data_IF_513906868897
#
_entry.id   IF_513906868897
#
_cell.length_a   1.000
_cell.length_b   1.000
_cell.length_c   1.000
_cell.angle_alpha   90.00
_cell.angle_beta   90.00
_cell.angle_gamma   90.00
#
_symmetry.space_group_name_H-M   'P 1'
#
loop_
_entity.id
_entity.type
_entity.pdbx_description
1 polymer ?
#
# COMPACT_ATOMS: atom_id res chain seq x y z
N UNK A 1 -23.39 12.28 4.84
CA UNK A 1 -24.19 12.19 3.99
C UNK A 1 -25.05 11.05 3.35
N UNK A 2 -26.39 10.96 3.61
CA UNK A 2 -26.95 9.53 3.18
C UNK A 2 -27.36 9.61 1.40
N UNK A 3 -27.80 8.53 1.20
CA UNK A 3 -28.23 8.77 -0.35
C UNK A 3 -29.73 9.40 -0.29
N UNK A 4 -30.66 8.95 0.92
CA UNK A 4 -31.96 9.58 0.77
C UNK A 4 -31.92 10.43 1.45
N UNK A 5 -30.76 11.40 1.81
CA UNK A 5 -30.87 13.26 1.91
C UNK A 5 -30.33 13.92 0.58
N UNK A 6 -30.09 13.45 -0.76
CA UNK A 6 -29.91 13.57 -1.56
C UNK A 6 -31.20 13.88 -2.74
N UNK A 7 -32.11 13.69 -2.45
CA UNK A 7 -33.17 13.48 -3.13
C UNK A 7 -33.23 12.35 -4.10
N UNK A 8 -31.94 11.49 -4.96
CA UNK A 8 -31.63 10.86 -5.83
C UNK A 8 -31.84 9.45 -5.31
N UNK A 9 -31.98 8.90 -6.69
CA UNK A 9 -32.15 7.32 -7.15
C UNK A 9 -30.66 7.02 -7.00
N UNK A 10 -30.25 5.81 -6.57
CA UNK A 10 -28.86 4.70 -6.80
C UNK A 10 -28.77 4.97 -8.19
N UNK A 11 -29.52 4.82 -9.36
CA UNK A 11 -28.83 4.81 -10.78
C UNK A 11 -28.63 6.73 -11.03
N UNK A 12 -29.46 7.37 -10.91
CA UNK A 12 -29.21 9.19 -10.71
C UNK A 12 -27.80 9.23 -10.70
N UNK A 13 -27.50 9.12 -8.97
CA UNK A 13 -26.41 8.86 -8.04
C UNK A 13 -24.84 8.36 -9.30
N UNK A 14 -25.39 6.98 -9.63
CA UNK A 14 -24.09 6.68 -10.59
C UNK A 14 -24.01 7.21 -12.29
N UNK A 15 -25.22 7.50 -12.73
CA UNK A 15 -25.13 8.58 -13.72
C UNK A 15 -24.06 9.69 -13.92
N UNK A 16 -24.45 10.26 -12.30
CA UNK A 16 -23.85 11.43 -12.16
C UNK A 16 -22.38 11.10 -12.35
N UNK A 17 -21.88 10.06 -11.86
CA UNK A 17 -19.99 9.48 -11.60
C UNK A 17 -20.25 9.35 -12.73
N UNK A 18 -20.93 8.53 -13.62
CA UNK A 18 -20.68 8.35 -15.53
C UNK A 18 -20.40 9.48 -16.11
N UNK A 19 -21.32 10.65 -16.05
CA UNK A 19 -20.86 11.69 -16.66
C UNK A 19 -19.91 12.54 -16.23
N UNK A 20 -19.53 12.81 -15.25
CA UNK A 20 -18.98 14.02 -14.66
C UNK A 20 -17.31 13.51 -13.83
N UNK A 21 -17.27 12.29 -13.80
CA UNK A 21 -15.85 11.63 -13.68
C UNK A 21 -15.33 10.91 -14.22
N UNK A 22 -13.82 10.74 -14.55
CA UNK A 22 -12.68 10.19 -15.23
C UNK A 22 -13.27 8.66 -14.91
N UNK A 23 -13.23 7.77 -16.23
CA UNK A 23 -13.73 6.61 -15.55
C UNK A 23 -12.02 5.19 -15.51
N UNK A 24 -11.18 5.93 -14.33
CA UNK A 24 -10.32 5.19 -14.21
C UNK A 24 -10.11 4.10 -13.37
N UNK A 25 -11.75 3.42 -12.91
CA UNK A 25 -11.60 2.45 -11.62
C UNK A 25 -12.92 1.56 -12.84
N UNK A 26 -12.86 0.18 -12.27
CA UNK A 26 -13.58 -0.81 -12.46
C UNK A 26 -14.60 -0.97 -11.26
N UNK A 27 -15.74 0.38 -11.23
CA UNK A 27 -16.20 0.36 -9.83
C UNK A 27 -17.32 -1.13 -9.34
N UNK A 28 -17.36 -1.78 -8.59
CA UNK A 28 -18.67 -2.52 -7.84
C UNK A 28 -19.62 -2.41 -7.93
N UNK A 29 -20.65 -2.65 -8.55
CA UNK A 29 -22.21 -2.15 -8.67
C UNK A 29 -22.83 -1.83 -7.27
N UNK A 30 -22.42 -1.42 -6.23
CA UNK A 30 -23.11 -0.36 -5.32
C UNK A 30 -22.25 0.73 -4.42
N UNK A 31 -23.76 1.75 -3.74
CA UNK A 31 -23.27 2.70 -2.93
C UNK A 31 -22.65 2.62 -1.54
N UNK A 32 -21.24 2.63 -1.27
CA UNK A 32 -21.12 2.11 -0.18
C UNK A 32 -21.66 3.84 0.75
N UNK A 33 -22.35 3.58 1.90
CA UNK A 33 -22.73 4.66 2.60
C UNK A 33 -22.46 4.81 3.95
N UNK A 34 -22.14 3.34 4.71
CA UNK A 34 -21.68 2.90 6.05
C UNK A 34 -20.39 2.25 5.90
N UNK A 35 -19.51 2.44 6.67
CA UNK A 35 -18.57 1.40 7.01
C UNK A 35 -18.13 1.51 8.42
N UNK A 36 -18.35 -0.22 9.10
CA UNK A 36 -17.60 -0.41 10.43
C UNK A 36 -17.01 -1.66 10.55
N UNK A 37 -15.91 -1.62 11.37
CA UNK A 37 -14.88 -2.94 11.43
C UNK A 37 -14.82 -2.95 10.22
N UNK A 38 -14.69 -4.93 10.00
CA UNK A 38 -14.97 -5.49 8.63
C UNK A 38 -15.68 -5.27 7.67
N UNK A 39 -16.88 -4.33 7.76
CA UNK A 39 -17.82 -4.44 6.65
C UNK A 39 -17.98 -2.76 6.06
N UNK A 40 -18.49 -2.76 4.88
CA UNK A 40 -18.49 -2.07 4.39
C UNK A 40 -20.51 -2.06 4.38
N UNK A 41 -21.04 -1.13 4.09
CA UNK A 41 -22.44 -1.39 3.67
C UNK A 41 -23.02 -0.33 2.91
N UNK A 42 -23.98 -0.63 1.78
CA UNK A 42 -25.11 -0.34 0.76
C UNK A 42 -26.16 0.36 1.49
N UNK A 43 -26.36 1.20 0.57
CA UNK A 43 -27.70 2.37 0.80
C UNK A 43 -28.91 1.69 0.88
N UNK A 44 -29.13 0.12 1.16
CA UNK A 44 -29.98 -0.41 1.32
C UNK A 44 -29.53 -1.05 3.02
N UNK A 45 -28.57 -1.41 3.17
CA UNK A 45 -27.92 -1.57 4.93
C UNK A 45 -27.36 -2.98 4.44
N UNK A 46 -27.16 -3.54 2.97
CA UNK A 46 -26.57 -4.54 3.11
C UNK A 46 -25.30 -4.63 3.29
N UNK A 47 -24.97 -5.56 4.73
CA UNK A 47 -23.16 -5.87 4.58
C UNK A 47 -22.25 -6.17 3.95
N UNK A 48 -21.47 -5.97 3.66
CA UNK A 48 -19.87 -6.64 2.56
C UNK A 48 -18.87 -7.11 3.11
N UNK A 49 -18.33 -8.27 3.51
CA UNK A 49 -17.37 -8.13 4.27
C UNK A 49 -16.40 -7.96 3.57
N UNK A 50 -15.31 -6.79 4.26
CA UNK A 50 -14.17 -6.19 3.51
C UNK A 50 -12.81 -6.84 3.40
N UNK A 51 -12.72 -7.63 2.73
CA UNK A 51 -11.11 -7.95 2.12
C UNK A 51 -10.40 -7.19 1.60
N UNK A 52 -10.47 -6.44 1.12
CA UNK A 52 -9.67 -5.09 0.48
C UNK A 52 -9.33 -4.05 1.36
N UNK A 53 -10.00 -3.80 2.16
CA UNK A 53 -9.23 -2.72 3.08
C UNK A 53 -9.36 -1.47 2.90
N UNK A 54 -9.92 -0.67 1.70
CA UNK A 54 -9.75 0.59 0.97
C UNK A 54 -8.39 0.29 0.37
N UNK A 55 -7.97 -0.57 -0.03
CA UNK A 55 -6.30 -1.01 -0.52
C UNK A 55 -5.55 -0.14 0.54
N UNK A 56 -5.97 -1.82 1.67
CA UNK A 56 -4.63 -1.72 2.87
C UNK A 56 -4.70 -0.46 3.75
N UNK A 57 -6.12 0.40 3.81
CA UNK A 57 -5.99 1.96 4.48
C UNK A 57 -6.30 1.79 5.54
N UNK A 58 -7.89 1.05 5.47
CA UNK A 58 -8.40 0.59 6.99
C UNK A 58 -7.79 -0.69 7.95
N UNK A 59 -6.57 -0.20 8.34
CA UNK A 59 -5.67 -1.05 8.74
C UNK A 59 -6.28 -1.20 10.44
N UNK A 60 -7.05 -0.24 10.73
CA UNK A 60 -7.38 -0.13 12.24
C UNK A 60 -8.78 -0.59 12.56
N UNK A 61 -9.29 -1.30 11.59
CA UNK A 61 -11.14 -0.71 11.13
C UNK A 61 -11.70 0.20 10.87
N UNK A 62 -12.74 -0.18 10.07
CA UNK A 62 -13.37 0.48 9.26
C UNK A 62 -14.04 2.00 10.55
N UNK A 63 -13.80 3.14 9.79
CA UNK A 63 -14.59 3.95 10.94
C UNK A 63 -13.93 3.40 12.59
N UNK A 64 -12.49 3.21 12.46
CA UNK A 64 -12.31 3.58 13.83
C UNK A 64 -12.31 3.96 14.83
N UNK A 65 -13.27 4.05 15.87
CA UNK A 65 -13.76 4.66 17.13
C UNK A 65 -12.95 5.98 17.89
N UNK A 66 -11.20 5.08 17.76
CA UNK A 66 -10.53 6.40 18.61
C UNK A 66 -10.27 7.07 17.28
N UNK A 67 -9.60 7.45 16.11
CA UNK A 67 -9.55 7.67 15.14
C UNK A 67 -10.59 8.77 14.48
N UNK A 68 -12.06 8.34 14.45
CA UNK A 68 -12.71 9.10 14.49
C UNK A 68 -13.01 10.25 15.72
N UNK A 69 -12.95 10.35 16.79
CA UNK A 69 -12.86 10.75 17.41
C UNK A 69 -11.85 11.90 17.68
N UNK A 70 -9.98 11.62 17.35
CA UNK A 70 -9.24 12.30 17.21
C UNK A 70 -9.41 12.93 16.45
N UNK A 71 -10.15 13.01 14.91
CA UNK A 71 -10.30 14.04 13.72
C UNK A 71 -11.47 15.09 14.58
N UNK A 72 -12.47 14.68 15.17
CA UNK A 72 -13.54 15.54 15.74
C UNK A 72 -12.99 16.43 16.67
N UNK A 73 -12.12 16.01 17.71
CA UNK A 73 -11.37 16.66 18.65
C UNK A 73 -10.26 18.16 17.47
N UNK A 74 -9.72 17.63 16.81
CA UNK A 74 -8.84 18.26 15.97
C UNK A 74 -9.79 19.47 15.32
N UNK A 75 -10.93 18.97 15.04
CA UNK A 75 -11.43 19.94 13.89
C UNK A 75 -12.13 20.84 15.11
N UNK A 76 -12.59 21.10 15.57
CA UNK A 76 -12.76 22.25 16.75
C UNK A 76 -11.61 23.11 16.61
N UNK A 77 -10.26 22.80 17.02
CA UNK A 77 -9.30 23.18 17.36
C UNK A 77 -8.65 24.00 15.88
N UNK A 78 -8.15 23.44 15.04
CA UNK A 78 -7.06 23.70 13.76
C UNK A 78 -7.62 22.54 12.63
N UNK A 79 -8.33 23.07 11.78
CA UNK A 79 -8.71 22.48 10.56
C UNK A 79 -7.13 22.31 9.56
N UNK A 80 -6.63 23.68 9.30
CA UNK A 80 -5.58 23.81 8.63
C UNK A 80 -4.80 25.03 8.69
N UNK A 81 -3.82 24.46 8.81
CA UNK A 81 -2.22 25.85 9.03
C UNK A 81 -0.99 25.19 7.97
N UNK A 82 -0.27 26.45 7.23
CA UNK A 82 0.66 25.57 6.46
C UNK A 82 1.43 25.42 7.41
N UNK A 83 3.01 24.43 6.94
CA UNK A 83 4.15 24.51 7.67
C UNK A 83 5.11 25.55 8.35
N UNK A 84 4.62 26.70 8.26
CA UNK A 84 5.24 27.99 8.86
C UNK A 84 5.30 27.61 10.37
N UNK A 85 3.73 27.90 10.63
CA UNK A 85 3.90 27.25 12.64
C UNK A 85 4.12 25.86 13.12
N UNK A 86 4.67 25.98 14.45
CA UNK A 86 4.51 24.44 14.75
C UNK A 86 3.17 23.98 14.94
N UNK A 87 2.50 22.76 14.67
CA UNK A 87 1.62 22.15 15.42
C UNK A 87 1.47 20.71 16.31
N UNK A 88 1.21 20.85 17.21
CA UNK A 88 0.96 19.86 18.48
C UNK A 88 1.16 18.57 17.75
N UNK A 89 -0.43 17.89 16.61
CA UNK A 89 -0.55 16.67 16.17
C UNK A 89 0.52 16.21 15.28
N UNK A 90 1.30 17.52 14.71
CA UNK A 90 2.53 17.00 13.32
C UNK A 90 4.12 16.43 14.15
N UNK A 91 3.57 17.47 15.35
CA UNK A 91 5.17 17.20 16.13
C UNK A 91 5.06 15.80 17.08
N UNK A 92 4.49 15.64 17.77
CA UNK A 92 4.17 14.26 18.19
C UNK A 92 3.36 13.02 17.32
N UNK A 93 3.17 13.28 16.18
CA UNK A 93 3.40 11.65 15.23
C UNK A 93 4.74 11.58 14.50
N UNK A 94 5.64 13.18 14.32
CA UNK A 94 6.97 12.42 14.05
C UNK A 94 7.73 11.84 15.18
N UNK A 95 7.96 12.46 16.40
CA UNK A 95 8.30 11.91 17.53
C UNK A 95 7.82 10.36 17.38
N UNK A 96 6.55 10.14 17.47
CA UNK A 96 5.84 9.06 17.70
C UNK A 96 6.60 7.60 16.60
N UNK A 97 6.39 8.19 15.53
CA UNK A 97 6.92 7.77 14.31
C UNK A 97 8.59 7.62 14.19
N UNK A 98 9.29 8.59 14.53
CA UNK A 98 10.49 8.19 14.35
C UNK A 98 11.32 6.99 15.76
N UNK A 99 10.81 7.09 16.78
CA UNK A 99 10.49 6.88 18.10
C UNK A 99 10.76 5.04 17.64
N UNK A 100 9.67 5.07 17.35
CA UNK A 100 9.11 3.35 16.60
C UNK A 100 10.02 2.33 15.70
N UNK A 101 10.25 3.46 14.62
CA UNK A 101 10.58 2.47 14.00
C UNK A 101 12.63 2.80 13.44
N UNK A 102 12.76 3.82 14.55
CA UNK A 102 13.99 3.64 14.55
C UNK A 102 14.77 4.87 13.81
N UNK A 103 14.13 5.65 12.87
CA UNK A 103 14.78 6.75 11.97
C UNK A 103 14.54 7.74 12.75
N UNK A 104 15.60 8.74 12.02
CA UNK A 104 16.20 9.87 12.55
C UNK A 104 15.13 11.27 12.31
N UNK A 105 14.80 11.23 10.97
CA UNK A 105 13.46 12.49 10.70
C UNK A 105 13.14 11.83 9.41
N UNK A 106 11.84 12.76 9.15
CA UNK A 106 10.33 12.40 8.70
C UNK A 106 10.17 13.50 8.27
N UNK A 107 9.98 13.52 6.55
CA UNK A 107 8.97 14.39 5.95
C UNK A 107 7.35 14.29 5.28
N UNK A 108 6.29 14.99 6.18
CA UNK A 108 4.98 14.47 5.87
C UNK A 108 4.96 15.73 4.48
N UNK A 109 3.72 14.29 3.49
CA UNK A 109 3.24 14.10 2.47
C UNK A 109 1.82 14.01 2.54
N UNK A 110 1.25 13.93 1.49
CA UNK A 110 -0.48 13.81 2.13
C UNK A 110 -0.92 12.35 0.99
N UNK A 111 -0.06 11.31 0.43
CA UNK A 111 -0.15 10.31 -0.29
C UNK A 111 0.96 9.03 -0.30
N UNK A 112 1.02 8.37 -1.04
CA UNK A 112 2.22 7.39 -1.01
C UNK A 112 3.13 7.63 -2.49
N UNK A 113 2.60 8.30 -2.73
CA UNK A 113 3.14 8.53 -4.55
C UNK A 113 3.78 10.10 -4.02
N UNK A 114 3.28 10.73 -3.39
CA UNK A 114 4.11 11.98 -3.32
C UNK A 114 5.22 11.76 -2.04
N UNK A 115 5.41 10.64 -0.81
CA UNK A 115 6.24 10.46 -0.11
C UNK A 115 6.89 9.46 -1.14
N UNK A 116 7.34 9.17 -2.43
CA UNK A 116 7.56 8.04 -3.12
C UNK A 116 8.86 9.44 -3.77
N UNK A 117 8.00 9.94 -4.41
CA UNK A 117 9.04 11.53 -5.18
C UNK A 117 9.56 11.98 -3.96
N UNK A 118 9.29 12.67 -2.52
CA UNK A 118 10.16 12.73 -1.60
C UNK A 118 11.55 12.17 -1.43
N UNK A 119 11.05 10.47 -1.31
CA UNK A 119 12.42 9.58 -1.30
C UNK A 119 13.45 10.04 -2.32
N UNK A 120 12.99 9.24 -3.58
CA UNK A 120 13.80 9.66 -4.73
C UNK A 120 14.14 10.76 -5.23
N UNK A 121 14.14 12.08 -4.45
CA UNK A 121 14.40 13.35 -4.34
C UNK A 121 15.11 13.44 -3.74
N UNK A 122 15.04 12.98 -2.42
CA UNK A 122 16.42 13.18 -1.46
C UNK A 122 17.46 11.78 -1.89
N UNK A 123 17.57 11.25 -2.22
CA UNK A 123 18.31 10.17 -2.48
C UNK A 123 19.02 10.97 -3.81
N UNK A 124 18.41 11.19 -4.95
CA UNK A 124 19.23 11.74 -6.07
C UNK A 124 19.86 13.06 -5.17
N UNK A 125 19.24 13.98 -4.59
CA UNK A 125 20.11 15.07 -4.27
C UNK A 125 21.45 14.79 -2.88
N UNK A 126 21.53 13.97 -2.69
CA UNK A 126 22.08 13.00 -1.61
C UNK A 126 23.07 12.41 -2.40
N UNK A 127 23.23 11.49 -3.72
CA UNK A 127 23.89 11.30 -4.55
C UNK A 127 25.02 12.20 -5.21
N UNK A 128 23.98 13.27 -5.94
CA UNK A 128 24.89 14.52 -6.40
C UNK A 128 25.59 15.32 -5.59
N UNK A 129 25.03 15.70 -4.16
CA UNK A 129 26.10 16.37 -3.44
C UNK A 129 27.18 15.88 -2.65
N UNK A 130 26.98 14.46 -2.66
CA UNK A 130 28.13 13.57 -2.23
C UNK A 130 28.97 13.43 -3.26
N UNK A 131 29.12 12.91 -4.28
CA UNK A 131 29.40 12.13 -5.59
C UNK A 131 29.50 12.77 -6.63
N UNK A 132 28.64 13.98 -6.90
CA UNK A 132 29.16 14.79 -8.17
C UNK A 132 27.54 14.47 -9.10
N UNK A 133 27.59 15.33 -10.00
CA UNK A 133 25.88 15.51 -11.08
C UNK A 133 25.81 14.25 -11.88
N UNK A 134 26.53 13.18 -11.82
CA UNK A 134 25.93 12.34 -12.87
C UNK A 134 25.21 10.95 -11.45
N UNK A 135 25.88 10.85 -10.33
CA UNK A 135 25.37 10.25 -9.20
C UNK A 135 23.42 10.51 -9.05
N UNK A 136 22.72 10.00 -9.85
CA UNK A 136 21.23 10.10 -9.87
C UNK A 136 20.52 8.85 -10.48
N UNK A 137 21.35 7.51 -10.13
CA UNK A 137 20.67 6.50 -11.11
C UNK A 137 20.34 6.01 -9.85
N UNK A 138 18.93 5.28 -10.16
CA UNK A 138 18.30 4.27 -9.39
C UNK A 138 17.78 3.22 -9.52
N UNK A 139 17.87 1.53 -9.21
CA UNK A 139 17.74 0.44 -9.29
C UNK A 139 16.51 0.06 -8.71
N UNK A 140 15.38 -0.28 -9.31
CA UNK A 140 14.21 -0.52 -9.01
C UNK A 140 13.80 -1.96 -9.43
N UNK A 141 12.64 -2.54 -8.84
CA UNK A 141 12.35 -4.00 -9.34
C UNK A 141 11.29 -4.04 -10.34
N UNK A 142 11.45 -5.28 -11.47
CA UNK A 142 10.23 -5.55 -12.44
C UNK A 142 9.28 -5.72 -11.49
N UNK A 143 7.68 -5.39 -11.87
CA UNK A 143 6.74 -5.27 -11.45
C UNK A 143 6.21 -4.64 -9.92
N UNK A 144 7.41 -3.89 -9.48
CA UNK A 144 7.03 -3.11 -8.54
C UNK A 144 6.18 -1.33 -9.06
N UNK A 145 5.67 -1.34 -7.74
CA UNK A 145 4.62 -0.02 -7.69
C UNK A 145 4.71 0.71 -6.76
N UNK A 146 5.15 1.64 -7.28
CA UNK A 146 5.20 3.09 -6.10
C UNK A 146 5.04 4.36 -6.55
N UNK A 147 3.62 4.15 -7.44
CA UNK A 147 2.74 5.49 -7.57
C UNK A 147 2.28 5.86 -8.94
N UNK A 148 1.85 7.21 -8.89
CA UNK A 148 1.08 7.26 -10.64
C UNK A 148 1.52 8.66 -11.18
N UNK A 149 2.84 9.79 -10.19
CA UNK A 149 3.30 10.86 -10.42
C UNK A 149 4.05 10.20 -11.31
N UNK A 150 5.12 11.44 -12.04
CA UNK A 150 6.24 11.07 -13.14
C UNK A 150 7.19 10.48 -12.29
N UNK A 151 7.92 10.69 -11.36
CA UNK A 151 8.94 9.80 -10.89
C UNK A 151 8.97 8.97 -10.12
N UNK A 152 7.44 8.62 -9.06
CA UNK A 152 7.00 7.36 -9.24
C UNK A 152 6.53 6.76 -9.87
N UNK A 153 6.18 6.83 -10.94
CA UNK A 153 5.87 6.10 -12.02
C UNK A 153 6.86 5.52 -12.48
N UNK A 154 8.27 6.64 -12.87
CA UNK A 154 9.30 6.00 -13.23
C UNK A 154 9.90 5.28 -12.65
N UNK A 155 9.81 5.00 -11.23
CA UNK A 155 10.48 4.01 -10.54
C UNK A 155 9.67 2.73 -10.32
N UNK A 156 8.57 2.71 -11.32
CA UNK A 156 7.67 1.46 -11.46
C UNK A 156 8.31 0.76 -11.89
N UNK A 157 8.55 -0.39 -12.12
CA UNK A 157 8.72 -1.72 -13.17
C UNK A 157 8.41 -2.12 -13.99
N UNK A 158 6.96 -1.68 -15.05
CA UNK A 158 6.14 -2.21 -15.74
C UNK A 158 5.88 -1.15 -17.13
N UNK A 159 6.97 -1.46 -17.64
CA UNK A 159 7.29 -0.56 -19.26
C UNK A 159 6.09 -1.28 -19.92
N UNK A 160 5.39 -2.16 -19.57
CA UNK A 160 4.64 -2.77 -20.78
C UNK A 160 2.80 -2.47 -20.36
N UNK A 161 2.96 -2.36 -19.12
CA UNK A 161 1.93 -2.46 -18.75
C UNK A 161 0.93 -1.23 -18.54
N UNK A 162 -0.70 -0.99 -18.64
CA UNK A 162 -1.44 0.40 -18.57
C UNK A 162 -0.82 1.30 -17.89
N UNK A 163 -0.17 0.91 -16.35
CA UNK A 163 0.17 1.80 -15.44
C UNK A 163 1.74 2.90 -16.10
N UNK A 164 2.03 2.15 -17.23
CA UNK A 164 3.04 3.24 -18.15
C UNK A 164 3.31 3.81 -19.55
N UNK A 165 2.07 2.56 -20.16
CA UNK A 165 1.90 2.47 -21.49
C UNK A 165 1.19 4.23 -21.97
N UNK A 166 1.89 4.79 -23.05
CA UNK A 166 1.15 6.41 -23.25
C UNK A 166 1.52 7.45 -22.62
N UNK A 167 2.41 7.08 -20.99
CA UNK A 167 3.04 8.21 -20.29
C UNK A 167 4.75 8.92 -20.63
N UNK A 168 5.39 8.44 -21.27
CA UNK A 168 6.63 8.40 -22.28
C UNK A 168 6.73 9.89 -22.69
N UNK A 169 7.71 10.68 -22.42
CA UNK A 169 9.22 9.77 -22.33
C UNK A 169 8.61 9.93 -20.20
N UNK A 170 9.53 9.01 -19.93
CA UNK A 170 10.07 8.20 -18.20
C UNK A 170 11.10 9.39 -17.84
N UNK A 171 11.25 9.57 -15.96
CA UNK A 171 12.20 10.90 -15.55
C UNK A 171 13.47 9.42 -15.76
N UNK A 172 14.36 9.98 -16.60
CA UNK A 172 15.42 9.09 -16.67
C UNK A 172 16.50 9.29 -15.27
N UNK A 173 17.16 7.85 -15.47
CA UNK A 173 17.87 7.40 -14.38
C UNK A 173 17.19 6.21 -13.78
N UNK A 174 16.34 5.52 -14.40
CA UNK A 174 16.04 4.42 -13.23
C UNK A 174 16.36 2.89 -14.71
N UNK A 175 16.40 2.01 -13.76
CA UNK A 175 16.77 0.51 -14.54
C UNK A 175 16.10 -0.54 -13.64
N UNK A 176 15.94 -1.55 -13.95
CA UNK A 176 14.83 -2.41 -13.64
C UNK A 176 15.60 -3.62 -13.40
N UNK A 177 15.58 -4.64 -12.15
CA UNK A 177 16.08 -5.73 -12.00
C UNK A 177 14.84 -6.69 -11.38
N UNK A 178 14.93 -8.07 -12.08
CA UNK A 178 14.09 -8.80 -11.60
C UNK A 178 14.08 -9.62 -10.18
N UNK A 179 12.98 -8.98 -9.40
CA UNK A 179 12.76 -9.10 -7.71
C UNK A 179 13.14 -10.59 -7.66
N UNK A 180 14.25 -10.79 -6.18
CA UNK A 180 14.45 -11.86 -5.67
C UNK A 180 15.73 -12.55 -6.49
N UNK A 181 15.82 -11.80 -7.03
CA UNK A 181 17.02 -12.30 -7.88
C UNK A 181 18.26 -10.93 -7.76
N UNK A 182 19.30 -11.47 -6.76
CA UNK A 182 19.98 -10.83 -6.05
C UNK A 182 21.30 -9.96 -6.81
N UNK A 183 21.29 -11.09 -8.48
CA UNK A 183 22.49 -10.89 -9.02
C UNK A 183 22.34 -9.92 -10.27
N UNK A 184 20.66 -10.07 -10.62
CA UNK A 184 20.16 -9.09 -11.70
C UNK A 184 20.22 -8.00 -11.18
N UNK A 185 19.90 -7.56 -9.86
CA UNK A 185 20.24 -5.92 -9.15
C UNK A 185 21.66 -6.06 -9.02
N UNK A 186 22.55 -6.48 -9.02
CA UNK A 186 24.01 -6.38 -8.99
C UNK A 186 24.85 -5.85 -10.63
N UNK A 187 24.06 -6.48 -11.42
CA UNK A 187 24.17 -6.41 -12.97
C UNK A 187 23.66 -5.03 -13.39
N UNK A 188 22.95 -4.53 -12.68
CA UNK A 188 22.00 -2.94 -13.29
C UNK A 188 23.02 -1.95 -12.15
N UNK A 189 23.47 -2.34 -10.84
CA UNK A 189 24.62 -1.45 -10.71
C UNK A 189 25.54 -0.34 -11.47
N UNK A 190 26.02 0.58 -11.70
CA UNK A 190 26.69 1.30 -12.09
C UNK A 190 27.43 2.33 -11.15
N UNK A 191 28.07 2.67 -12.00
CA UNK A 191 29.23 3.81 -10.81
C UNK A 191 28.35 5.04 -10.64
N UNK A 192 27.40 5.38 -11.04
CA UNK A 192 26.32 6.63 -11.19
C UNK A 192 25.14 5.96 -10.44
N UNK A 193 25.48 5.02 -10.14
CA UNK A 193 24.02 4.31 -8.80
C UNK A 193 24.12 4.84 -8.05
N UNK A 194 23.13 5.19 -7.24
CA UNK A 194 22.57 6.29 -5.73
C UNK A 194 22.08 5.40 -4.70
N UNK A 195 21.23 4.29 -5.32
CA UNK A 195 20.70 3.63 -4.51
C UNK A 195 19.53 2.75 -5.60
N UNK A 196 19.39 1.83 -4.04
CA UNK A 196 18.15 0.45 -5.02
C UNK A 196 16.62 1.29 -4.49
N UNK A 197 15.91 0.82 -5.11
CA UNK A 197 14.47 0.81 -4.47
C UNK A 197 13.49 -0.04 -4.74
N UNK A 198 12.85 -0.75 -3.86
CA UNK A 198 12.00 -1.85 -3.56
C UNK A 198 10.73 -2.09 -2.74
N UNK A 199 9.57 -2.29 -2.53
CA UNK A 199 8.47 -3.30 -1.74
C UNK A 199 9.17 -4.35 -1.31
N UNK A 200 9.13 -4.82 -0.10
CA UNK A 200 9.64 -5.65 1.06
C UNK A 200 8.09 -6.64 0.69
N UNK A 201 7.15 -6.27 0.18
CA UNK A 201 6.40 -7.39 -0.60
C UNK A 201 5.63 -6.35 -1.50
N UNK A 202 5.67 -7.26 -3.17
CA UNK A 202 5.55 -6.46 -4.37
C UNK A 202 3.91 -6.39 -3.92
N UNK A 203 2.75 -5.70 -3.88
CA UNK A 203 1.82 -5.36 -3.43
C UNK A 203 0.76 -5.56 -4.87
N UNK A 204 1.07 -4.57 -5.73
CA UNK A 204 0.54 -4.51 -7.19
C UNK A 204 0.88 -5.48 -8.04
N UNK A 205 2.57 -6.38 -7.73
CA UNK A 205 3.16 -6.89 -8.72
C UNK A 205 2.76 -9.16 -8.55
N UNK A 206 1.49 -8.98 -7.66
CA UNK A 206 0.78 -10.08 -7.04
C UNK A 206 1.37 -11.01 -6.50
N UNK A 207 1.53 -9.86 -4.99
CA UNK A 207 1.70 -10.48 -4.12
C UNK A 207 2.83 -11.10 -3.42
N UNK A 208 4.41 -10.62 -4.14
CA UNK A 208 5.30 -11.44 -3.47
C UNK A 208 6.61 -10.80 -2.58
N UNK A 209 6.89 -11.88 -1.89
CA UNK A 209 7.61 -11.28 -0.43
C UNK A 209 8.48 -11.26 -0.83
N UNK A 210 9.64 -10.41 -0.02
CA UNK A 210 11.38 -10.80 -0.40
C UNK A 210 11.48 -11.84 0.00
N UNK A 211 12.64 -12.48 -0.12
CA UNK A 211 13.04 -13.74 0.51
C UNK A 211 14.53 -12.47 1.64
N UNK A 212 14.05 -13.39 2.71
CA UNK A 212 15.73 -13.10 3.84
C UNK A 212 16.87 -12.81 3.13
N UNK A 213 17.28 -13.88 2.56
CA UNK A 213 18.41 -13.60 2.05
C UNK A 213 18.97 -12.34 0.49
N UNK A 214 17.67 -12.25 -0.27
CA UNK A 214 17.32 -11.32 -1.31
C UNK A 214 17.70 -9.53 0.20
N UNK A 215 16.58 -9.42 0.49
CA UNK A 215 16.31 -8.20 0.80
C UNK A 215 18.30 -8.19 2.26
N UNK A 216 18.61 -9.21 2.89
CA UNK A 216 20.13 -9.32 3.64
C UNK A 216 21.15 -8.23 2.67
N UNK A 217 20.95 -9.29 1.55
CA UNK A 217 21.85 -9.08 -0.18
C UNK A 217 21.81 -8.00 -0.88
N UNK A 218 20.49 -7.17 -0.64
CA UNK A 218 20.50 -5.88 -1.02
C UNK A 218 21.72 -4.74 0.05
N UNK A 219 21.18 -4.77 1.28
CA UNK A 219 21.63 -4.07 2.26
C UNK A 219 22.94 -3.76 2.09
N UNK A 220 23.82 -5.31 2.17
CA UNK A 220 25.23 -5.66 1.98
C UNK A 220 25.54 -4.74 0.64
N UNK A 221 24.92 -5.27 -0.44
CA UNK A 221 25.67 -4.68 -1.70
C UNK A 221 25.71 -2.89 -1.27
N UNK A 222 24.65 -1.95 -0.76
CA UNK A 222 24.43 -1.23 -0.86
C UNK A 222 25.42 -0.29 -0.15
N UNK A 223 26.07 -1.18 1.52
CA UNK A 223 27.16 -0.69 1.83
C UNK A 223 28.01 -1.25 1.20
N UNK A 224 28.55 -2.01 0.72
CA UNK A 224 29.86 -2.17 -0.15
C UNK A 224 29.68 -1.33 -1.21
N UNK A 225 29.05 -0.74 -1.70
CA UNK A 225 28.88 0.25 -2.40
C UNK A 225 28.81 1.82 -2.58
N UNK A 226 28.52 2.14 -1.28
CA UNK A 226 28.21 3.51 -0.87
C UNK A 226 26.30 4.24 -1.19
N UNK A 227 26.02 3.32 -1.25
CA UNK A 227 24.10 3.01 -1.87
C UNK A 227 23.15 3.09 -1.13
N UNK A 228 22.16 3.84 -1.44
CA UNK A 228 21.42 4.00 -0.25
C UNK A 228 20.29 3.02 -0.47
N UNK A 229 19.81 2.19 0.50
CA UNK A 229 18.57 1.09 0.10
C UNK A 229 17.46 1.92 0.98
N UNK A 230 16.65 2.15 -0.34
CA UNK A 230 14.88 2.37 -0.01
C UNK A 230 13.67 1.30 -0.54
N UNK A 231 13.59 1.72 0.95
CA UNK A 231 12.38 1.01 1.22
C UNK A 231 10.65 1.44 0.96
N UNK A 232 10.05 1.01 -0.05
CA UNK A 232 8.83 1.22 -0.08
C UNK A 232 7.60 0.77 0.93
N UNK A 233 7.69 1.13 1.73
CA UNK A 233 6.33 0.32 2.57
C UNK A 233 5.22 1.20 2.56
N UNK A 234 4.29 1.70 2.19
CA UNK A 234 3.03 1.96 1.34
C UNK A 234 2.28 1.21 1.61
N UNK A 235 2.50 0.09 1.25
CA UNK A 235 1.38 -1.28 1.88
C UNK A 235 1.53 -2.18 2.61
N UNK A 236 3.14 -2.16 3.08
CA UNK A 236 3.38 -3.06 4.07
C UNK A 236 3.82 -2.81 5.57
N UNK A 237 3.70 -1.39 5.31
CA UNK A 237 3.70 -0.41 6.91
C UNK A 237 2.87 -0.68 7.88
N UNK A 238 2.93 -0.72 8.87
CA UNK A 238 1.84 -0.37 9.95
C UNK A 238 1.10 -1.71 10.43
N UNK A 239 2.05 -2.67 10.60
CA UNK A 239 1.48 -3.94 11.00
C UNK A 239 0.98 -5.07 10.14
N UNK A 240 0.81 -4.57 9.27
CA UNK A 240 0.21 -5.31 7.53
C UNK A 240 1.17 -6.51 7.13
N UNK A 241 2.15 -6.80 7.88
CA UNK A 241 3.16 -7.85 7.21
C UNK A 241 3.64 -8.89 8.50
N UNK A 242 2.81 -8.43 9.67
CA UNK A 242 3.34 -9.13 10.97
C UNK A 242 4.12 -8.33 11.82
N UNK A 243 4.70 -7.21 11.15
CA UNK A 243 5.67 -6.08 12.18
C UNK A 243 4.96 -5.00 12.23
N UNK A 244 5.72 -4.12 12.45
CA UNK A 244 5.16 -2.69 12.74
C UNK A 244 5.30 -1.77 11.27
N UNK A 245 6.63 -2.04 10.73
CA UNK A 245 7.44 -1.93 9.26
C UNK A 245 7.76 -3.19 8.63
N UNK A 246 7.58 -3.58 7.84
CA UNK A 246 8.11 -4.75 7.02
C UNK A 246 10.17 -5.33 7.64
N UNK A 247 10.42 -3.82 7.40
CA UNK A 247 12.24 -4.13 7.62
C UNK A 247 12.37 -4.44 9.09
N UNK A 248 11.68 -4.00 10.29
CA UNK A 248 11.50 -4.69 10.98
C UNK A 248 11.94 -5.90 11.59
N UNK A 249 10.51 -6.92 10.77
CA UNK A 249 10.79 -7.83 10.65
C UNK A 249 11.20 -8.83 9.65
N UNK A 250 12.54 -8.37 8.81
CA UNK A 250 13.44 -8.59 8.38
C UNK A 250 14.84 -8.30 8.67
N UNK A 251 14.84 -7.77 9.78
CA UNK A 251 15.97 -7.22 10.51
C UNK A 251 17.09 -6.34 10.00
N UNK A 252 16.07 -5.92 8.84
CA UNK A 252 17.38 -4.97 7.89
C UNK A 252 17.05 -3.24 7.48
N UNK A 253 17.77 -2.84 8.37
CA UNK A 253 17.78 -1.04 8.53
C UNK A 253 17.50 -0.44 7.02
N UNK A 254 16.85 0.34 6.43
CA UNK A 254 17.05 1.23 5.08
C UNK A 254 17.39 2.27 5.49
N UNK A 255 18.10 2.92 4.16
CA UNK A 255 18.57 4.99 4.50
C UNK A 255 17.14 5.49 4.51
N UNK A 256 16.27 5.27 3.92
CA UNK A 256 14.99 6.10 3.40
C UNK A 256 14.09 5.07 3.99
N UNK A 257 12.55 5.47 4.24
CA UNK A 257 11.36 4.55 4.36
C UNK A 257 10.22 5.32 4.01
N UNK A 258 9.37 4.77 3.15
CA UNK A 258 8.02 5.62 2.70
C UNK A 258 6.82 4.34 3.49
N UNK A 259 5.77 5.59 3.97
CA UNK A 259 4.45 5.33 4.44
C UNK A 259 3.15 6.05 4.27
N UNK A 260 2.50 5.72 3.68
CA UNK A 260 1.18 6.07 3.97
C UNK A 260 -0.25 5.17 4.23
N UNK A 261 -1.48 4.83 3.50
CA UNK A 261 -2.23 4.30 4.19
C UNK A 261 -2.95 3.44 5.10
N UNK A 262 -2.13 2.78 5.70
CA UNK A 262 -2.98 2.36 6.76
C UNK A 262 -2.56 3.52 8.13
N UNK A 263 -1.20 4.40 7.78
CA UNK A 263 -0.73 5.73 9.00
C UNK A 263 -2.29 6.22 9.31
N UNK A 264 -2.33 6.72 8.10
CA UNK A 264 -4.02 7.40 7.72
C UNK A 264 -4.96 7.48 8.97
N UNK A 265 -5.34 5.72 8.74
CA UNK A 265 -6.55 5.31 9.23
C UNK A 265 -7.92 5.71 8.61
N UNK A 266 -7.87 6.30 7.09
CA UNK A 266 -8.71 6.48 6.23
C UNK A 266 -8.51 8.27 5.94
N UNK A 267 -7.27 8.93 6.24
CA UNK A 267 -6.99 10.11 6.08
C UNK A 267 -6.18 10.15 5.24
N UNK A 268 -5.81 11.52 4.35
CA UNK A 268 -5.08 11.16 3.37
C UNK A 268 -3.76 11.44 4.11
N UNK A 269 -2.67 10.85 3.98
CA UNK A 269 -1.05 11.34 4.57
C UNK A 269 -0.40 9.91 3.82
N UNK A 270 0.60 10.80 4.23
CA UNK A 270 2.20 10.09 3.65
C UNK A 270 3.15 10.30 4.35
N UNK A 271 4.89 9.86 4.15
CA UNK A 271 5.33 10.39 5.22
C UNK A 271 6.78 9.98 4.35
N UNK A 272 7.61 9.94 4.42
CA UNK A 272 9.19 9.71 3.92
C UNK A 272 9.99 10.05 5.55
N UNK A 273 10.56 8.98 5.92
CA UNK A 273 11.29 8.75 7.40
C UNK A 273 13.02 8.69 6.18
N UNK A 274 14.03 9.55 6.86
CA UNK A 274 15.01 8.92 6.41
C UNK A 274 16.78 8.90 7.63
N UNK A 275 17.28 8.59 7.28
CA UNK A 275 18.90 8.36 8.77
C UNK A 275 19.02 10.41 8.20
N UNK A 276 19.84 10.58 9.59
CA UNK A 276 20.13 12.35 9.78
C UNK A 276 20.85 12.70 8.72
N UNK A 277 21.76 11.67 8.59
CA UNK A 277 22.82 12.16 7.23
C UNK A 277 22.26 12.08 5.42
N UNK A 278 21.14 11.67 5.50
CA UNK A 278 20.56 12.32 4.33
C UNK A 278 19.53 12.93 4.41
N UNK A 279 18.61 13.02 5.56
CA UNK A 279 17.96 13.94 5.68
C UNK A 279 18.37 15.47 5.33
N UNK A 280 19.79 15.40 5.64
CA UNK A 280 20.15 16.39 5.45
C UNK A 280 20.46 17.26 4.70
N UNK A 281 20.30 16.72 3.47
CA UNK A 281 20.56 16.97 2.24
C UNK A 281 18.99 18.05 1.72
N UNK A 282 18.01 17.91 2.46
CA UNK A 282 17.22 18.63 2.36
C UNK A 282 16.73 19.85 3.78
N UNK A 283 17.21 21.17 2.34
CA UNK A 283 17.17 22.37 3.43
C UNK A 283 16.04 23.23 2.90
N UNK A 284 15.60 24.35 3.60
CA UNK A 284 15.13 25.68 3.61
C UNK A 284 14.54 25.75 2.23
N UNK A 285 13.58 25.67 1.71
CA UNK A 285 13.26 26.05 0.37
C UNK A 285 13.66 24.50 -0.75
N UNK A 286 13.89 23.72 -0.05
CA UNK A 286 14.34 22.55 -1.38
C UNK A 286 13.30 21.65 -1.68
N UNK A 287 12.25 21.33 -1.21
CA UNK A 287 11.40 20.43 -1.10
C UNK A 287 9.82 20.86 -0.28
N UNK A 288 8.82 20.56 -0.28
CA UNK A 288 8.09 21.38 0.52
C UNK A 288 6.28 20.70 -0.02
N UNK A 289 5.55 20.73 0.65
CA UNK A 289 3.96 20.28 0.60
C UNK A 289 3.18 21.21 1.32
N UNK A 290 1.81 21.92 0.67
CA UNK A 290 1.11 22.97 1.17
C UNK A 290 0.47 21.93 2.64
N UNK A 291 -0.25 20.53 2.07
CA UNK A 291 -1.29 19.86 2.87
C UNK A 291 -0.30 18.85 3.79
N UNK A 292 0.83 18.98 3.56
CA UNK A 292 1.66 17.51 4.27
C UNK A 292 1.77 17.75 6.12
N UNK A 293 1.61 16.97 6.20
CA UNK A 293 1.29 17.46 8.06
C UNK A 293 0.32 18.17 8.48
N UNK A 294 -0.89 18.09 7.61
CA UNK A 294 -2.06 18.74 8.31
C UNK A 294 -2.40 18.14 9.25
N UNK A 295 -3.34 19.06 10.47
CA UNK A 295 -3.20 18.51 11.86
C UNK A 295 -4.22 17.86 11.67
N UNK A 296 -5.39 17.39 11.06
CA UNK A 296 -6.61 16.48 10.88
C UNK A 296 -5.75 15.25 10.50
N UNK A 297 -4.97 14.75 9.57
CA UNK A 297 -4.04 13.84 9.13
C UNK A 297 -3.41 13.66 10.11
N UNK A 298 -2.29 14.38 10.91
CA UNK A 298 -1.92 13.79 12.25
C UNK A 298 -2.42 13.42 13.30
N UNK A 299 -3.62 13.97 13.78
CA UNK A 299 -4.60 13.28 14.57
C UNK A 299 -5.08 12.16 14.55
N UNK A 300 -5.18 11.86 13.34
CA UNK A 300 -6.19 11.09 12.35
C UNK A 300 -4.98 9.57 12.26
N UNK A 301 -3.78 9.86 12.08
CA UNK A 301 -2.70 8.96 12.57
C UNK A 301 -2.17 8.82 13.69
N UNK A 302 -1.83 9.57 14.61
CA UNK A 302 -1.67 9.20 15.67
C UNK A 302 -2.61 7.95 16.33
N UNK A 303 -3.95 8.31 16.21
CA UNK A 303 -4.84 7.31 16.74
C UNK A 303 -4.64 6.20 16.06
N UNK A 304 -4.48 5.97 14.77
CA UNK A 304 -4.83 5.12 14.23
C UNK A 304 -3.96 3.99 14.34
N UNK A 305 -2.60 4.77 14.47
CA UNK A 305 -0.76 4.02 14.82
C UNK A 305 -1.07 3.84 16.37
N UNK A 306 -1.58 4.60 17.26
CA UNK A 306 -1.51 3.71 18.64
C UNK A 306 -2.79 2.74 18.87
N UNK A 307 -3.79 2.73 17.36
CA UNK A 307 -4.28 1.37 17.96
C UNK A 307 -3.91 -0.08 17.48
N UNK A 308 -2.99 0.57 16.43
CA UNK A 308 -2.23 -0.84 15.67
C UNK A 308 -1.01 -0.98 16.89
N UNK A 309 -0.75 -0.46 17.39
CA UNK A 309 0.73 -0.76 18.65
C UNK A 309 0.08 -1.18 20.26
N UNK A 310 -1.10 -0.43 20.07
CA UNK A 310 -1.15 -1.00 21.30
C UNK A 310 -2.32 -2.13 21.78
N UNK A 311 -2.98 -2.60 20.58
CA UNK A 311 -4.18 -3.75 20.20
C UNK A 311 -2.54 -4.88 19.62
N UNK A 312 -1.40 -4.61 19.65
CA UNK A 312 -0.69 -5.72 18.74
C UNK A 312 -1.74 -6.58 17.84
N UNK A 313 -1.58 -5.29 16.86
CA UNK A 313 -2.30 -5.71 15.54
C UNK A 313 -1.66 -6.10 14.63
N UNK A 314 -0.30 -5.99 14.33
CA UNK A 314 0.58 -6.78 13.74
C UNK A 314 0.92 -8.05 14.33
N UNK A 315 0.54 -8.67 15.81
CA UNK A 315 0.62 -9.93 15.60
C UNK A 315 -0.43 -10.86 15.50
N UNK A 316 -2.11 -10.37 15.51
CA UNK A 316 -2.77 -10.51 14.86
C UNK A 316 -2.77 -10.51 13.64
N UNK A 317 -2.16 -9.63 12.51
CA UNK A 317 -1.73 -10.15 11.20
C UNK A 317 -0.74 -11.20 11.24
N UNK A 318 -0.09 -11.39 11.73
CA UNK A 318 1.02 -12.76 11.62
C UNK A 318 0.05 -13.90 11.96
N UNK A 319 -0.37 -14.11 12.49
CA UNK A 319 -1.43 -14.96 13.14
C UNK A 319 -2.39 -15.95 12.20
N UNK A 320 -3.35 -14.70 11.72
CA UNK A 320 -4.47 -14.51 10.79
C UNK A 320 -4.21 -14.62 9.19
N UNK A 321 -2.80 -14.04 9.27
CA UNK A 321 -2.39 -14.22 7.91
C UNK A 321 -1.76 -15.94 7.65
N UNK A 322 -1.15 -16.26 8.29
CA UNK A 322 -1.04 -18.21 8.33
C UNK A 322 -2.13 -18.55 8.11
N UNK A 323 -3.17 -18.70 8.98
CA UNK A 323 -4.41 -18.95 9.42
C UNK A 323 -5.22 -18.98 7.69
N UNK A 324 -5.35 -18.19 7.36
CA UNK A 324 -5.73 -17.70 5.83
C UNK A 324 -5.12 -18.28 4.65
N UNK A 325 -3.74 -18.24 4.42
CA UNK A 325 -3.00 -18.90 3.38
C UNK A 325 -3.43 -20.54 3.57
N UNK A 326 -3.45 -21.67 4.65
CA UNK A 326 -3.28 -22.46 5.63
C UNK A 326 -4.71 -22.81 4.36
N UNK A 327 -5.85 -22.34 4.85
CA UNK A 327 -7.33 -22.59 4.31
C UNK A 327 -7.29 -22.33 2.78
N UNK A 328 -6.90 -21.10 1.74
CA UNK A 328 -6.92 -20.90 1.34
C UNK A 328 -6.04 -21.89 0.05
N UNK A 329 -5.19 -22.48 0.32
CA UNK A 329 -4.10 -23.84 0.13
C UNK A 329 -5.36 -24.62 -0.23
N UNK A 330 -6.42 -24.81 0.53
CA UNK A 330 -7.25 -26.37 0.41
C UNK A 330 -8.65 -26.17 -0.31
N UNK A 331 -8.08 -24.36 -1.38
CA UNK A 331 -9.67 -24.63 -2.29
C UNK A 331 -8.82 -24.96 -3.57
N UNK A 332 -10.56 -25.63 -4.24
CA UNK A 332 -10.32 -25.90 -5.67
C UNK A 332 -9.01 -24.78 -6.30
N UNK A 333 -8.71 -25.30 -7.50
CA UNK A 333 -7.58 -24.53 -8.41
C UNK A 333 -6.95 -23.51 -7.89
N UNK A 334 -6.22 -23.53 -6.36
CA UNK A 334 -5.26 -22.73 -5.88
C UNK A 334 -3.83 -23.40 -5.94
N UNK A 335 -3.77 -22.53 -6.72
CA UNK A 335 -1.91 -23.23 -7.26
C UNK A 335 -0.67 -22.43 -6.19
N UNK A 336 -1.14 -21.52 -5.53
CA UNK A 336 -0.07 -21.11 -4.64
C UNK A 336 -1.23 -19.76 -3.45
N UNK A 337 -1.18 -20.00 -2.47
CA UNK A 337 -1.58 -18.99 -1.29
C UNK A 337 -0.32 -18.64 -0.48
N UNK A 338 0.36 -17.09 -1.26
CA UNK A 338 1.44 -16.54 -0.65
C UNK A 338 1.33 -15.37 -0.05
N UNK A 339 2.09 -14.61 0.42
CA UNK A 339 2.32 -13.21 1.13
C UNK A 339 2.58 -13.12 2.59
N UNK A 340 2.35 -11.96 3.16
CA UNK A 340 3.55 -11.97 4.24
C UNK A 340 2.53 -11.34 5.47
N UNK A 341 2.33 -11.74 6.80
CA UNK A 341 0.92 -11.43 7.14
C UNK A 341 0.17 -11.25 6.56
N UNK A 342 -1.19 -10.01 7.01
CA UNK A 342 -2.23 -10.04 6.10
C UNK A 342 -2.48 -9.23 4.72
N UNK A 343 -1.48 -9.35 4.08
CA UNK A 343 -0.93 -8.64 2.25
C UNK A 343 -0.71 -10.55 1.84
N UNK A 344 -1.94 -10.98 1.69
CA UNK A 344 -2.63 -12.18 1.00
C UNK A 344 -2.34 -12.70 -0.84
N UNK A 345 -1.96 -13.10 -1.28
CA UNK A 345 -2.18 -13.70 -2.66
C UNK A 345 -2.55 -14.62 -3.00
N UNK A 346 -4.00 -15.17 -3.72
CA UNK A 346 -4.05 -16.39 -3.81
C UNK A 346 -3.99 -16.59 -5.34
N UNK A 347 -3.08 -17.41 -5.68
CA UNK A 347 -2.74 -17.70 -7.45
C UNK A 347 -3.44 -18.94 -7.67
N UNK A 348 -4.14 -18.55 -8.96
CA UNK A 348 -4.75 -20.04 -9.68
C UNK A 348 -4.30 -20.90 -10.83
N UNK A 349 -4.15 -22.28 -11.33
CA UNK A 349 -4.21 -23.06 -11.66
C UNK A 349 -4.21 -22.68 -13.63
N UNK A 350 -5.76 -21.73 -13.51
CA UNK A 350 -6.52 -21.09 -14.37
C UNK A 350 -6.58 -19.68 -14.48
N UNK A 351 -6.44 -18.79 -15.29
CA UNK A 351 -7.06 -17.66 -15.53
C UNK A 351 -8.17 -17.09 -15.34
N UNK A 352 -9.12 -17.16 -13.33
CA UNK A 352 -10.38 -16.95 -13.47
C UNK A 352 -10.12 -16.10 -12.32
N UNK A 353 -9.14 -15.25 -12.02
CA UNK A 353 -9.23 -14.06 -10.74
C UNK A 353 -10.15 -12.87 -10.80
N UNK A 354 -10.82 -12.26 -11.91
CA UNK A 354 -11.48 -11.59 -12.32
C UNK A 354 -12.73 -12.19 -12.20
N UNK A 355 -13.66 -13.09 -12.26
CA UNK A 355 -14.72 -14.02 -12.38
C UNK A 355 -14.71 -14.31 -10.58
N UNK A 356 -13.92 -14.60 -10.32
CA UNK A 356 -13.67 -14.77 -9.09
C UNK A 356 -13.84 -13.46 -8.28
N UNK A 357 -13.18 -12.64 -8.41
CA UNK A 357 -13.74 -11.24 -7.70
C UNK A 357 -14.94 -10.64 -8.16
N UNK A 358 -15.45 -10.78 -9.12
CA UNK A 358 -16.68 -10.81 -9.14
C UNK A 358 -17.80 -11.75 -8.72
N UNK A 359 -17.61 -13.09 -8.63
CA UNK A 359 -18.32 -13.78 -8.29
C UNK A 359 -18.52 -13.51 -5.97
N UNK A 360 -17.58 -13.78 -6.03
CA UNK A 360 -17.00 -12.57 -4.21
C UNK A 360 -17.83 -12.05 -3.55
N UNK A 361 -18.08 -10.75 -4.85
CA UNK A 361 -19.03 -9.60 -4.83
C UNK A 361 -20.57 -10.01 -4.74
N UNK A 362 -20.67 -10.21 -5.67
CA UNK A 362 -22.67 -10.87 -5.72
C UNK A 362 -22.71 -11.93 -4.33
N UNK A 363 -21.44 -12.40 -3.89
CA UNK A 363 -21.51 -13.05 -2.33
C UNK A 363 -21.70 -11.93 -1.38
N UNK A 364 -21.01 -10.89 -1.64
CA UNK A 364 -21.03 -9.94 -0.30
C UNK A 364 -19.47 -10.02 0.06
N UNK A 365 -18.39 -10.56 -0.50
CA UNK A 365 -17.36 -10.64 -0.35
C UNK A 365 -16.27 -9.74 -1.30
N UNK A 366 -15.52 -8.47 -0.25
CA UNK A 366 -14.99 -7.60 -1.24
C UNK A 366 -13.03 -7.94 -1.19
N UNK A 367 -12.86 -8.60 -2.71
CA UNK A 367 -11.77 -8.71 -2.87
C UNK A 367 -10.81 -8.16 -4.12
N UNK A 368 -9.73 -8.32 -4.45
CA UNK A 368 -9.16 -7.19 -5.71
C UNK A 368 -8.17 -8.55 -6.08
N UNK A 369 -8.04 -7.98 -8.17
CA UNK A 369 -8.00 -9.26 -8.60
C UNK A 369 -6.61 -8.77 -9.39
N UNK A 370 -5.56 -9.26 -9.35
CA UNK A 370 -4.24 -8.92 -10.30
C UNK A 370 -3.99 -9.86 -11.54
N UNK A 371 -4.18 -8.99 -12.16
CA UNK A 371 -3.99 -9.53 -13.23
C UNK A 371 -4.93 -11.03 -13.48
N UNK A 372 -4.81 -11.97 -14.48
CA UNK A 372 -5.89 -13.01 -14.51
C UNK A 372 -5.77 -14.31 -13.57
N UNK A 373 -5.19 -13.98 -12.83
CA UNK A 373 -4.56 -15.51 -12.14
C UNK A 373 -4.39 -15.22 -10.70
N UNK A 374 -4.32 -13.64 -9.90
CA UNK A 374 -4.47 -13.24 -8.72
C UNK A 374 -5.33 -12.86 -7.83
N UNK A 375 -5.85 -13.27 -6.69
CA UNK A 375 -6.89 -12.79 -6.06
C UNK A 375 -5.66 -11.68 -4.87
N UNK A 376 -5.76 -10.92 -4.57
CA UNK A 376 -5.08 -10.16 -3.52
C UNK A 376 -6.33 -9.88 -2.25
N UNK A 377 -6.26 -10.15 -1.47
CA UNK A 377 -6.74 -9.84 0.49
C UNK A 377 -5.65 -9.28 1.36
N UNK A 378 -6.42 -7.87 1.79
CA UNK A 378 -5.79 -7.24 2.39
C UNK A 378 -6.84 -7.03 3.39
N UNK A 379 -7.55 -7.37 4.30
CA UNK A 379 -8.47 -7.10 5.34
C UNK A 379 -7.97 -6.54 6.52
N UNK A 380 -9.06 -5.08 6.77
CA UNK A 380 -8.40 -4.76 8.35
C UNK A 380 -7.58 -5.66 9.36
N UNK A 381 -6.51 -5.61 10.11
CA UNK A 381 -6.12 -6.36 10.93
C UNK A 381 -6.40 -6.67 12.61
N UNK A 382 -7.77 -6.35 12.25
CA UNK A 382 -8.88 -6.54 13.29
C UNK A 382 -9.54 -7.95 12.99
N UNK A 383 -8.92 -8.56 12.05
CA UNK A 383 -9.83 -9.65 11.43
C UNK A 383 -9.76 -10.40 12.50
N UNK A 384 -10.82 -11.76 12.64
CA UNK A 384 -10.64 -12.66 13.26
C UNK A 384 -11.18 -14.04 12.23
N UNK A 385 -11.12 -15.33 13.15
CA UNK A 385 -11.27 -16.64 12.78
C UNK A 385 -12.36 -16.80 12.21
N UNK A 386 -13.46 -16.28 12.65
CA UNK A 386 -14.78 -16.25 12.44
C UNK A 386 -14.94 -15.27 10.66
N UNK A 387 -14.19 -14.51 10.29
CA UNK A 387 -14.36 -13.73 8.82
C UNK A 387 -13.36 -14.29 7.82
N UNK A 388 -11.96 -14.71 8.45
CA UNK A 388 -11.76 -15.53 7.48
C UNK A 388 -12.11 -16.70 7.32
N UNK A 389 -13.10 -17.69 7.89
CA UNK A 389 -13.72 -19.25 7.67
C UNK A 389 -15.13 -18.37 6.84
N UNK A 390 -15.60 -17.46 7.38
CA UNK A 390 -16.70 -17.16 6.17
C UNK A 390 -16.19 -16.46 4.79
N UNK A 391 -15.16 -15.91 4.55
CA UNK A 391 -14.31 -15.73 3.49
C UNK A 391 -14.66 -16.97 2.82
N UNK A 392 -13.36 -17.81 2.92
CA UNK A 392 -13.21 -19.12 2.71
C UNK A 392 -14.20 -19.84 1.92
N UNK A 393 -15.44 -19.93 2.84
CA UNK A 393 -16.63 -20.48 2.11
C UNK A 393 -16.85 -19.48 0.64
N UNK A 394 -17.05 -18.54 0.67
CA UNK A 394 -17.53 -17.52 -0.09
C UNK A 394 -16.57 -17.85 -1.41
N UNK A 395 -15.19 -18.12 -1.06
CA UNK A 395 -14.15 -18.17 -1.81
C UNK A 395 -14.46 -19.72 -2.75
N UNK A 396 -14.59 -20.19 -1.89
CA UNK A 396 -14.95 -22.00 -2.54
C UNK A 396 -16.46 -22.12 -3.75
N UNK A 397 -17.33 -21.15 -2.96
CA UNK A 397 -18.25 -21.32 -4.00
C UNK A 397 -17.69 -20.29 -5.10
N UNK A 398 -17.30 -19.02 -5.05
CA UNK A 398 -16.89 -18.37 -6.03
C UNK A 398 -15.89 -18.93 -7.27
N UNK A 399 -15.14 -19.42 -6.65
CA UNK A 399 -13.68 -19.82 -7.55
C UNK A 399 -14.49 -21.36 -8.39
N UNK A 400 -15.52 -22.59 -7.75
CA UNK A 400 -16.13 -23.40 -8.52
C UNK A 400 -17.07 -22.97 -9.61
N UNK A 401 -17.76 -21.68 -9.45
CA UNK A 401 -18.44 -21.18 -10.13
C UNK A 401 -17.85 -20.22 -11.63
N UNK A 402 -16.58 -19.81 -10.91
CA UNK A 402 -15.38 -19.14 -12.80
C UNK A 402 -14.87 -20.16 -13.19
N UNK A 403 -14.56 -21.29 -12.41
CA UNK A 403 -13.85 -22.51 -12.83
C UNK A 403 -14.90 -22.63 -14.04
N UNK A 404 -16.35 -23.63 -13.71
CA UNK A 404 -17.23 -24.12 -14.38
C UNK A 404 -17.51 -22.96 -16.08
N UNK A 405 -17.30 -21.58 -15.83
CA UNK A 405 -17.58 -20.72 -16.42
C UNK A 405 -16.01 -20.93 -17.73
N UNK A 406 -15.38 -21.08 -16.84
CA UNK A 406 -13.96 -21.22 -17.43
C UNK A 406 -14.00 -22.35 -18.68
N UNK A 407 -14.69 -23.54 -18.00
CA UNK A 407 -14.51 -24.33 -19.04
C UNK A 407 -15.61 -24.90 -20.13
N UNK A 408 -16.44 -23.79 -19.85
CA UNK A 408 -17.49 -23.91 -20.87
C UNK A 408 -17.02 -22.98 -21.95
N UNK A 409 -16.20 -21.92 -21.64
CA UNK A 409 -15.70 -21.17 -22.80
C UNK A 409 -14.59 -21.67 -23.46
N UNK A 410 -13.82 -22.63 -23.14
CA UNK A 410 -13.00 -23.43 -23.39
C UNK A 410 -13.76 -24.48 -24.49
N UNK A 411 -14.93 -24.88 -24.34
CA UNK A 411 -15.87 -25.91 -25.16
C UNK A 411 -16.28 -25.34 -26.44
N UNK A 412 -16.16 -24.09 -26.00
CA UNK A 412 -17.34 -23.00 -27.29
C UNK A 412 -16.48 -22.14 -28.39
N UNK A 413 -15.23 -22.36 -28.03
CA UNK A 413 -13.76 -21.97 -28.38
C UNK A 413 -13.18 -23.03 -29.67
#
# INVERSE_FOLDING_TARGET
>A
MKLKDTGLTAEELKDIVKKYMVETYARYDFIAERAEGMYLYDEKGVAYLDFYGGVAVNTPGNRNPKVVAAVKDQLDDIMHTFNYPYTIPQALLAKKICDTIGMDKIFFQNSGTEANECMIKMARKYGVEKYGSEHYHIVTAINGFHGRTYGALSATGQPDNAFQLGFKPMLPGFSYAEYNNLEDFKSKVTDNTIAIMIEPVQGEGGVHPATQEFIEGLRKLCDERGMLLLLDEVQTGWGRTGSPMAFMGYGVKPDCVTMAKAMGGGMPIGACCASEEVAAVFTSGTHGSTYGGHPLACAASLASISEILDKDLSGNAKVMGEYMKEKLAELPHVKEARGKGLLVGCEYDIPIALEVKWACFRRRLLITAIGDSVNRMIPPLILAKEHVDQAIEIMRDAINEAAAKYEADQKTA
#
